data_IF_393677438078
#
_entry.id   IF_393677438078
#
_cell.length_a   1.000
_cell.length_b   1.000
_cell.length_c   1.000
_cell.angle_alpha   90.00
_cell.angle_beta   90.00
_cell.angle_gamma   90.00
#
_symmetry.space_group_name_H-M   'P 1'
#
loop_
_entity.id
_entity.type
_entity.pdbx_description
1 polymer ?
#
# COMPACT_ATOMS: atom_id res chain seq x y z
N UNK A 1 -12.91 2.57 -9.31
CA UNK A 1 -12.15 1.69 -9.14
C UNK A 1 -10.63 2.04 -9.72
N UNK A 2 -9.50 2.48 -8.84
CA UNK A 2 -8.11 2.22 -9.86
C UNK A 2 -7.63 1.39 -9.01
N UNK A 3 -6.74 1.06 -9.83
CA UNK A 3 -5.47 0.10 -9.16
C UNK A 3 -4.68 -0.13 -10.18
N UNK A 4 -3.11 -0.32 -8.98
CA UNK A 4 -1.91 0.05 -9.65
C UNK A 4 -0.90 -0.98 -9.52
N UNK A 5 -0.25 -1.69 -9.64
CA UNK A 5 1.05 -2.76 -8.99
C UNK A 5 2.33 -1.88 -8.70
N UNK A 6 3.06 -2.18 -7.98
CA UNK A 6 4.43 -1.40 -7.23
C UNK A 6 5.47 -2.86 -7.24
N UNK A 7 6.39 -2.53 -7.46
CA UNK A 7 7.59 -3.95 -6.99
C UNK A 7 8.48 -3.09 -6.00
N UNK A 8 8.56 -3.52 -5.04
CA UNK A 8 9.32 -3.23 -4.09
C UNK A 8 10.69 -3.31 -4.16
N UNK A 9 11.39 -2.03 -3.90
CA UNK A 9 13.23 -1.72 -3.92
C UNK A 9 13.92 -1.99 -2.98
N UNK A 10 12.92 -1.40 -2.06
CA UNK A 10 13.82 -1.30 -0.50
C UNK A 10 14.26 -2.53 -0.21
N UNK A 11 15.59 -2.53 0.29
CA UNK A 11 16.30 -3.81 0.74
C UNK A 11 15.62 -4.73 2.23
N UNK A 12 14.76 -3.45 3.05
CA UNK A 12 13.96 -3.89 3.85
C UNK A 12 12.73 -4.41 3.57
N UNK A 13 12.16 -4.24 2.51
CA UNK A 13 10.69 -4.17 2.36
C UNK A 13 9.95 -3.29 2.83
N UNK A 14 8.36 -3.81 3.22
CA UNK A 14 7.96 -3.18 3.82
C UNK A 14 7.73 -3.52 5.15
N UNK A 15 8.64 -2.87 5.79
CA UNK A 15 9.21 -2.97 7.25
C UNK A 15 8.28 -2.03 7.90
N UNK A 16 8.14 -2.07 9.70
CA UNK A 16 7.64 -1.43 10.23
C UNK A 16 7.85 0.20 10.44
N UNK A 17 8.54 1.15 9.49
CA UNK A 17 8.70 2.20 9.53
C UNK A 17 7.46 2.67 8.39
N UNK A 18 8.40 2.15 7.05
CA UNK A 18 7.60 2.65 5.69
C UNK A 18 6.10 2.26 5.79
N UNK A 19 5.78 0.89 6.53
CA UNK A 19 3.99 -0.14 6.53
C UNK A 19 3.49 1.65 7.72
N UNK A 20 4.04 1.81 8.86
CA UNK A 20 3.65 2.73 9.63
C UNK A 20 3.01 4.52 8.93
N UNK A 21 3.32 4.31 8.47
CA UNK A 21 3.67 5.84 7.47
C UNK A 21 2.58 5.46 6.53
N UNK A 22 2.42 4.58 5.39
CA UNK A 22 1.52 4.11 4.53
C UNK A 22 0.03 4.36 5.10
N UNK A 23 0.22 3.54 6.35
CA UNK A 23 -1.32 3.46 6.76
C UNK A 23 -1.81 4.31 7.35
N UNK A 24 -0.82 5.78 8.08
CA UNK A 24 -1.14 6.85 8.18
C UNK A 24 -1.59 7.39 6.85
N UNK A 25 -1.04 7.32 6.04
CA UNK A 25 -1.52 8.22 4.74
C UNK A 25 -2.62 7.19 4.04
N UNK A 26 -3.31 6.25 4.22
CA UNK A 26 -4.44 5.69 3.72
C UNK A 26 -5.73 5.93 4.47
N UNK A 27 -5.35 6.12 5.68
CA UNK A 27 -6.05 7.00 7.31
C UNK A 27 -6.71 8.48 6.16
N UNK A 28 -6.20 9.04 5.54
CA UNK A 28 -6.32 10.38 4.99
C UNK A 28 -7.88 10.52 4.00
N UNK A 29 -7.79 9.04 3.34
CA UNK A 29 -8.53 9.29 2.39
C UNK A 29 -9.85 8.52 2.74
N UNK A 30 -11.34 8.91 2.22
CA UNK A 30 -12.60 8.45 2.25
C UNK A 30 -12.75 6.81 1.36
N UNK A 31 -11.64 6.94 0.60
CA UNK A 31 -11.58 6.03 -0.54
C UNK A 31 -10.76 4.28 0.83
N UNK A 32 -11.88 3.46 0.16
CA UNK A 32 -11.33 2.09 0.55
C UNK A 32 -10.30 1.74 -0.22
N UNK A 33 -8.58 1.72 0.55
CA UNK A 33 -7.80 1.00 0.19
C UNK A 33 -7.22 -0.52 0.45
N UNK A 34 -6.86 -1.33 -0.38
CA UNK A 34 -6.69 -2.75 -0.33
C UNK A 34 -5.54 -2.91 -0.99
N UNK A 35 -4.53 -3.49 0.09
CA UNK A 35 -3.30 -4.13 -0.54
C UNK A 35 -3.21 -5.87 -0.92
N UNK A 36 -2.87 -6.15 -2.02
CA UNK A 36 -3.00 -7.67 -2.01
C UNK A 36 -0.97 -8.12 -2.60
N UNK A 37 -0.44 -9.33 -2.59
CA UNK A 37 0.59 -9.54 -3.14
C UNK A 37 -0.31 -11.47 -2.47
N UNK A 38 0.46 -12.08 -3.48
CA UNK A 38 0.35 -13.40 -4.30
C UNK A 38 -1.13 -13.96 -3.51
N UNK A 39 -2.06 -13.15 -3.96
CA UNK A 39 -3.02 -13.37 -3.76
C UNK A 39 -3.96 -13.03 -2.28
N UNK A 40 -3.29 -12.82 -1.33
CA UNK A 40 -3.32 -12.15 -0.09
C UNK A 40 -4.26 -11.07 0.31
N UNK A 41 -5.26 -10.29 0.73
CA UNK A 41 -5.31 -8.87 0.47
C UNK A 41 -5.81 -8.30 1.99
N UNK A 42 -5.76 -7.13 2.14
CA UNK A 42 -5.58 -6.50 3.66
C UNK A 42 -5.73 -4.74 3.35
N UNK A 43 -6.65 -4.62 4.66
CA UNK A 43 -7.16 -3.06 4.47
C UNK A 43 -5.95 -2.67 4.76
N UNK A 44 -5.47 -1.69 3.81
CA UNK A 44 -4.27 -1.01 4.19
C UNK A 44 -4.34 0.14 5.32
N UNK A 45 -5.07 0.27 5.65
CA UNK A 45 -5.63 1.14 7.23
C UNK A 45 -4.83 0.28 8.25
N UNK A 46 -4.83 -0.78 8.21
CA UNK A 46 -4.57 -1.59 9.31
C UNK A 46 -3.08 -2.65 9.32
N UNK A 47 -2.27 -1.55 10.38
CA UNK A 47 -0.73 -1.45 10.35
C UNK A 47 -0.42 -3.29 10.54
N UNK A 48 -0.95 -4.21 11.20
CA UNK A 48 -0.52 -5.30 11.33
C UNK A 48 -0.91 -6.10 10.33
N UNK A 49 -2.06 -5.94 9.76
CA UNK A 49 -2.32 -6.70 8.25
C UNK A 49 -1.50 -6.22 7.16
N UNK A 50 -0.87 -4.98 7.37
CA UNK A 50 -0.06 -4.59 6.56
C UNK A 50 1.32 -5.77 6.62
N UNK A 51 1.60 -5.41 7.58
CA UNK A 51 2.62 -6.67 7.89
C UNK A 51 2.90 -7.34 7.99
N UNK A 52 1.72 -8.05 8.46
CA UNK A 52 1.37 -9.96 8.44
C UNK A 52 1.38 -10.22 6.74
N UNK A 53 1.51 -9.20 5.75
CA UNK A 53 1.84 -9.81 4.23
C UNK A 53 3.07 -10.05 3.89
N UNK A 54 4.43 -9.58 4.81
CA UNK A 54 5.44 -10.21 4.66
C UNK A 54 6.19 -9.56 3.47
N UNK A 55 6.08 -8.42 3.19
CA UNK A 55 6.36 -7.60 2.10
C UNK A 55 8.24 -8.07 1.93
N UNK A 56 8.51 -7.99 0.85
CA UNK A 56 9.91 -8.45 0.61
C UNK A 56 10.42 -7.58 -0.60
N UNK A 57 11.77 -7.13 -0.56
CA UNK A 57 12.21 -6.63 -1.79
C UNK A 57 12.33 -7.70 -2.97
N UNK A 58 11.83 -6.84 -4.11
CA UNK A 58 11.69 -7.55 -5.72
C UNK A 58 10.40 -8.21 -6.15
N UNK A 59 9.28 -8.25 -4.48
CA UNK A 59 8.50 -8.82 -4.53
C UNK A 59 7.19 -7.67 -5.77
N UNK A 60 6.22 -7.84 -5.96
CA UNK A 60 5.13 -6.92 -6.65
C UNK A 60 3.74 -6.82 -5.85
N UNK A 61 3.33 -6.03 -5.48
CA UNK A 61 2.06 -5.55 -4.44
C UNK A 61 0.92 -4.87 -5.52
N UNK A 62 -0.44 -5.32 -5.31
CA UNK A 62 -1.77 -4.49 -6.22
C UNK A 62 -1.82 -4.13 -4.62
N UNK A 63 -2.08 -2.55 -5.28
CA UNK A 63 -3.11 -1.62 -4.60
C UNK A 63 -4.18 -1.58 -5.47
N UNK A 64 -5.48 -1.61 -4.61
CA UNK A 64 -6.76 -1.29 -5.10
C UNK A 64 -7.76 0.06 -4.45
N UNK A 65 -8.04 1.21 -5.09
CA UNK A 65 -8.30 2.40 -4.22
C UNK A 65 -10.06 2.37 -4.91
N UNK A 66 -10.76 2.61 -3.95
CA UNK A 66 -12.23 2.43 -4.25
C UNK A 66 -12.99 3.74 -3.17
N UNK A 67 -13.44 4.33 -3.89
CA UNK A 67 -14.07 5.69 -3.17
C UNK A 67 -14.17 6.87 -3.76
N UNK A 68 -14.86 7.76 -3.64
CA UNK A 68 -15.05 9.77 -4.05
C UNK A 68 -13.27 9.85 -4.27
N UNK A 69 -12.70 9.80 -3.49
CA UNK A 69 -11.07 10.33 -4.00
C UNK A 69 -10.15 9.34 -4.61
N UNK A 70 -10.59 8.43 -5.00
CA UNK A 70 -9.85 7.41 -5.62
C UNK A 70 -8.97 7.95 -6.00
N UNK A 71 -8.96 8.59 -7.29
CA UNK A 71 -8.09 8.98 -7.78
C UNK A 71 -6.36 9.89 -7.14
N UNK A 72 -7.15 10.67 -6.14
CA UNK A 72 -6.03 11.37 -5.82
C UNK A 72 -5.13 10.40 -4.84
N UNK A 73 -6.13 9.77 -4.16
CA UNK A 73 -5.38 8.38 -3.56
C UNK A 73 -4.75 7.71 -4.17
N UNK A 74 -5.24 6.92 -5.15
CA UNK A 74 -4.45 6.27 -5.81
C UNK A 74 -2.73 7.00 -6.19
N UNK A 75 -2.95 7.94 -6.81
CA UNK A 75 -2.03 9.32 -7.23
C UNK A 75 -0.80 9.20 -5.82
N UNK A 76 -1.14 9.46 -4.99
CA UNK A 76 -0.51 9.71 -3.52
C UNK A 76 -0.11 9.36 -4.01
N UNK A 77 -0.63 7.39 -2.84
CA UNK A 77 0.19 6.23 -2.37
C UNK A 77 0.90 5.48 -3.68
N UNK A 78 0.80 6.11 -4.85
CA UNK A 78 2.14 5.48 -5.86
C UNK A 78 2.92 6.39 -5.81
N UNK A 79 3.04 8.07 -5.13
CA UNK A 79 3.96 8.42 -5.19
C UNK A 79 4.94 8.24 -4.02
N UNK A 80 4.09 8.00 -2.98
CA UNK A 80 4.85 7.43 -1.23
C UNK A 80 5.41 6.39 -1.23
N UNK A 81 5.05 5.32 -2.38
CA UNK A 81 5.84 3.53 -2.34
C UNK A 81 7.03 4.08 -3.01
N UNK A 82 7.13 4.86 -4.58
CA UNK A 82 8.01 5.01 -5.36
C UNK A 82 9.32 6.28 -4.45
N UNK A 83 8.90 6.70 -3.39
CA UNK A 83 9.84 7.76 -2.59
C UNK A 83 10.42 7.20 -1.55
N UNK A 84 9.99 5.85 -0.80
CA UNK A 84 9.99 5.08 0.47
C UNK A 84 10.20 3.79 0.47
N UNK A 85 9.74 2.91 -0.73
CA UNK A 85 9.78 1.48 -0.67
C UNK A 85 10.21 0.92 -2.26
#
# INVERSE_FOLDING_TARGET
>A
MKQFTYTVKDELGVHARPAGLLVKLAKKYSSKVTLEKNGKTCDMRKLMAVMGLGIKQGETITVTVEGEDETVAAEEIAAFLNENV
#
